data_IF_755017308108
#
_entry.id   IF_755017308108
#
_cell.length_a   1.000
_cell.length_b   1.000
_cell.length_c   1.000
_cell.angle_alpha   90.00
_cell.angle_beta   90.00
_cell.angle_gamma   90.00
#
_symmetry.space_group_name_H-M   'P 1'
#
loop_
_entity.id
_entity.type
_entity.pdbx_description
1 polymer ?
#
# COMPACT_ATOMS: atom_id res chain seq x y z
N UNK A 1 0.52 67.83 -26.73
CA UNK A 1 1.71 66.39 -26.92
C UNK A 1 1.12 65.37 -25.58
N UNK A 2 0.10 65.79 -24.86
CA UNK A 2 -0.20 65.05 -23.18
C UNK A 2 -1.06 63.52 -23.60
N UNK A 3 -1.52 63.76 -24.46
CA UNK A 3 -2.76 63.09 -25.02
C UNK A 3 -2.62 61.75 -25.77
N UNK A 4 -1.72 61.84 -26.64
CA UNK A 4 -1.18 60.60 -27.46
C UNK A 4 -0.36 59.31 -26.46
N UNK A 5 0.15 60.03 -25.46
CA UNK A 5 0.82 59.17 -24.75
C UNK A 5 0.20 58.63 -23.34
N UNK A 6 -1.33 59.09 -23.15
CA UNK A 6 -2.27 58.33 -22.30
C UNK A 6 -2.89 57.28 -23.32
N UNK A 7 -3.46 57.33 -24.58
CA UNK A 7 -3.26 56.38 -24.90
C UNK A 7 -2.54 54.90 -25.28
N UNK A 8 -1.88 55.32 -25.57
CA UNK A 8 -0.56 54.22 -25.59
C UNK A 8 -0.23 53.46 -24.53
N UNK A 9 -0.25 54.30 -23.17
CA UNK A 9 -0.23 53.65 -21.94
C UNK A 9 -1.76 52.52 -21.72
N UNK A 10 -2.73 53.22 -22.49
CA UNK A 10 -4.08 52.53 -21.62
C UNK A 10 -4.07 51.55 -22.94
N UNK A 11 -3.82 51.73 -23.92
CA UNK A 11 -3.93 50.69 -24.90
C UNK A 11 -2.88 49.43 -24.84
N UNK A 12 -1.65 49.78 -24.18
CA UNK A 12 -0.65 48.76 -23.82
C UNK A 12 -1.08 47.83 -22.74
N UNK A 13 -2.18 48.69 -22.04
CA UNK A 13 -2.42 47.50 -20.63
C UNK A 13 -3.98 46.78 -21.17
N UNK A 14 -4.32 47.36 -22.13
CA UNK A 14 -5.29 46.45 -22.72
C UNK A 14 -4.98 45.35 -23.32
N UNK A 15 -3.87 45.19 -24.29
CA UNK A 15 -3.22 44.18 -25.16
C UNK A 15 -2.23 43.73 -23.95
N UNK A 16 -1.96 43.90 -22.85
CA UNK A 16 -1.44 42.97 -21.89
C UNK A 16 -2.92 42.30 -20.72
N UNK A 17 -3.68 42.82 -21.06
CA UNK A 17 -4.80 42.15 -20.25
C UNK A 17 -5.49 41.41 -21.16
N UNK A 18 -5.79 41.56 -22.65
CA UNK A 18 -6.11 40.59 -23.51
C UNK A 18 -5.24 39.81 -23.95
N UNK A 19 -3.78 39.68 -23.51
CA UNK A 19 -3.21 38.75 -23.82
C UNK A 19 -2.93 38.11 -22.54
N UNK A 20 -3.44 38.21 -21.26
CA UNK A 20 -3.39 37.54 -20.09
C UNK A 20 -4.67 36.35 -19.91
N UNK A 21 -5.52 37.16 -20.60
CA UNK A 21 -7.09 36.58 -20.92
C UNK A 21 -6.64 35.15 -21.97
N UNK A 22 -5.94 35.38 -22.89
CA UNK A 22 -5.48 34.31 -24.04
C UNK A 22 -4.35 33.45 -23.30
N UNK A 23 -4.02 33.55 -22.44
CA UNK A 23 -3.05 32.86 -21.49
C UNK A 23 -3.93 31.74 -20.47
N UNK A 24 -4.84 32.04 -20.19
CA UNK A 24 -5.58 31.63 -19.22
C UNK A 24 -6.56 30.68 -19.93
N UNK A 25 -7.18 30.67 -21.05
CA UNK A 25 -8.02 29.70 -21.37
C UNK A 25 -7.11 28.56 -22.32
N UNK A 26 -5.66 28.63 -22.44
CA UNK A 26 -4.49 27.59 -22.88
C UNK A 26 -4.01 26.53 -21.68
N UNK A 27 -4.76 26.86 -20.53
CA UNK A 27 -4.22 25.97 -19.44
C UNK A 27 -5.57 24.95 -18.90
N UNK A 28 -6.27 25.14 -19.52
CA UNK A 28 -7.25 23.45 -19.69
C UNK A 28 -7.21 22.51 -20.74
N UNK A 29 -5.88 21.91 -20.19
CA UNK A 29 -5.42 20.73 -21.02
C UNK A 29 -6.48 19.77 -20.43
N UNK A 30 -7.13 18.36 -21.00
CA UNK A 30 -8.26 18.00 -20.24
C UNK A 30 -7.31 16.74 -19.49
N UNK A 31 -7.64 17.29 -18.36
CA UNK A 31 -6.98 16.22 -17.44
C UNK A 31 -7.25 14.86 -18.03
N UNK A 32 -5.85 14.00 -17.83
CA UNK A 32 -5.87 12.51 -18.97
C UNK A 32 -6.70 11.99 -18.24
N UNK A 33 -8.04 11.58 -19.43
CA UNK A 33 -9.13 10.09 -18.40
C UNK A 33 -8.26 9.24 -18.11
N UNK A 34 -8.34 9.58 -16.32
CA UNK A 34 -7.81 8.49 -15.90
C UNK A 34 -8.81 7.35 -16.48
N UNK A 35 -8.07 6.18 -17.43
CA UNK A 35 -8.06 5.27 -17.98
C UNK A 35 -8.67 4.59 -16.99
N UNK A 36 -9.56 4.22 -16.24
CA UNK A 36 -9.83 3.78 -15.09
C UNK A 36 -10.00 2.12 -15.29
N UNK A 37 -8.40 1.76 -14.83
CA UNK A 37 -7.90 0.34 -14.95
C UNK A 37 -9.34 -0.53 -14.33
N UNK A 38 -10.28 -1.51 -14.87
CA UNK A 38 -10.77 -2.44 -14.59
C UNK A 38 -10.53 -3.80 -14.90
N UNK A 39 -11.45 -4.57 -14.37
CA UNK A 39 -11.18 -6.29 -14.87
C UNK A 39 -11.85 -5.99 -15.98
N UNK A 40 -12.38 -5.75 -16.88
CA UNK A 40 -12.09 -5.96 -18.64
C UNK A 40 -11.01 -5.52 -19.45
N UNK A 41 -10.20 -4.73 -18.68
CA UNK A 41 -8.61 -4.25 -19.17
C UNK A 41 -7.78 -5.21 -19.22
N UNK A 42 -8.51 -6.80 -18.64
CA UNK A 42 -7.35 -7.44 -18.94
C UNK A 42 -8.25 -8.61 -19.28
N UNK A 43 -7.24 -10.12 -19.77
CA UNK A 43 -8.13 -11.27 -20.34
C UNK A 43 -8.88 -12.00 -19.66
N UNK A 44 -9.80 -12.49 -20.25
CA UNK A 44 -10.98 -13.59 -19.55
C UNK A 44 -10.02 -14.90 -18.32
N UNK A 45 -10.29 -14.59 -17.03
CA UNK A 45 -9.70 -15.78 -16.19
C UNK A 45 -8.57 -14.90 -15.80
N UNK A 46 -8.49 -13.62 -16.06
CA UNK A 46 -7.41 -13.34 -14.80
C UNK A 46 -7.38 -13.10 -13.95
N UNK A 47 -6.49 -13.27 -12.89
CA UNK A 47 -6.49 -14.11 -10.97
C UNK A 47 -5.98 -12.53 -10.53
N UNK A 48 -6.90 -11.90 -9.92
CA UNK A 48 -6.53 -10.93 -9.07
C UNK A 48 -6.96 -11.34 -7.50
N UNK A 49 -5.75 -11.03 -6.56
CA UNK A 49 -5.59 -11.75 -5.34
C UNK A 49 -4.23 -10.52 -4.32
N UNK A 50 -4.43 -10.93 -3.42
CA UNK A 50 -3.57 -10.39 -2.06
C UNK A 50 -2.67 -11.44 -1.76
N UNK A 51 -1.73 -10.70 -0.62
CA UNK A 51 -0.71 -11.94 -0.28
C UNK A 51 -0.32 -11.29 1.09
N UNK A 52 0.03 -13.13 2.09
CA UNK A 52 0.53 -12.51 3.45
C UNK A 52 1.95 -13.20 3.42
N UNK A 53 2.50 -13.51 4.40
CA UNK A 53 3.51 -14.04 4.99
C UNK A 53 3.44 -14.37 6.42
N UNK A 54 3.72 -15.43 6.64
CA UNK A 54 3.30 -16.13 8.15
C UNK A 54 3.47 -15.26 9.68
N UNK A 55 5.13 -14.91 9.38
CA UNK A 55 5.60 -14.14 11.00
C UNK A 55 4.56 -12.56 10.20
N UNK A 56 4.56 -12.08 9.16
CA UNK A 56 4.40 -10.65 8.96
C UNK A 56 2.85 -10.65 9.33
N UNK A 57 1.76 -11.69 9.76
CA UNK A 57 0.53 -11.90 9.99
C UNK A 57 0.40 -12.72 10.96
N UNK A 58 0.32 -13.13 10.80
CA UNK A 58 -0.31 -14.74 11.74
C UNK A 58 -0.69 -14.24 13.51
N UNK A 59 1.06 -14.07 14.32
CA UNK A 59 1.09 -13.10 15.19
C UNK A 59 0.72 -14.96 16.05
N UNK A 60 0.26 -15.34 17.52
CA UNK A 60 0.36 -16.48 18.32
C UNK A 60 1.46 -16.73 18.50
N UNK A 61 2.49 -15.78 18.53
CA UNK A 61 4.11 -17.16 18.26
C UNK A 61 4.12 -17.97 18.98
N UNK A 62 3.61 -17.87 20.32
CA UNK A 62 3.75 -18.94 21.50
C UNK A 62 2.64 -20.29 21.82
N UNK A 63 2.08 -19.96 20.69
CA UNK A 63 0.19 -20.07 20.61
C UNK A 63 0.32 -21.75 19.81
N UNK A 64 -0.80 -22.65 20.23
CA UNK A 64 -0.82 -23.89 19.57
C UNK A 64 0.50 -24.49 19.39
N UNK A 65 1.11 -24.98 20.09
CA UNK A 65 2.93 -25.80 19.91
C UNK A 65 3.78 -25.29 18.96
N UNK A 66 3.52 -23.93 18.04
CA UNK A 66 4.59 -23.40 17.50
C UNK A 66 6.00 -23.32 18.52
N UNK A 67 7.07 -23.50 17.51
CA UNK A 67 8.59 -23.54 17.76
C UNK A 67 8.66 -21.88 17.52
N UNK A 68 9.77 -21.26 18.21
CA UNK A 68 9.89 -20.22 17.48
C UNK A 68 11.32 -20.03 16.56
N UNK A 69 10.67 -19.27 15.49
CA UNK A 69 11.78 -19.22 14.26
C UNK A 69 12.79 -18.39 14.31
N UNK A 70 13.63 -18.00 13.39
CA UNK A 70 14.88 -17.28 13.67
C UNK A 70 14.53 -16.07 13.78
N UNK A 71 13.03 -15.33 13.03
CA UNK A 71 12.77 -13.70 12.93
C UNK A 71 12.20 -13.61 14.44
N UNK A 72 11.86 -14.49 15.59
CA UNK A 72 11.08 -14.42 16.86
C UNK A 72 12.37 -14.48 17.50
N UNK A 73 13.47 -15.18 17.64
CA UNK A 73 14.81 -14.70 18.19
C UNK A 73 15.66 -13.55 17.58
N UNK A 74 15.18 -12.84 16.53
CA UNK A 74 16.22 -11.99 16.17
C UNK A 74 15.46 -10.80 16.62
N UNK A 75 14.23 -10.37 16.23
CA UNK A 75 13.23 -9.69 16.94
C UNK A 75 13.37 -9.18 18.33
N UNK A 76 13.56 -10.18 19.05
CA UNK A 76 13.61 -10.64 20.68
C UNK A 76 15.01 -9.91 21.03
N UNK A 77 16.07 -11.01 20.49
CA UNK A 77 17.58 -10.06 20.76
C UNK A 77 18.08 -8.80 20.65
N UNK A 78 17.36 -8.39 19.27
CA UNK A 78 18.03 -7.40 19.15
C UNK A 78 16.85 -6.27 18.88
N UNK A 79 16.25 -5.83 19.69
CA UNK A 79 15.34 -4.72 18.90
C UNK A 79 15.17 -3.82 18.60
N UNK A 80 16.57 -3.11 19.24
CA UNK A 80 17.39 -1.74 18.23
C UNK A 80 17.33 -1.98 16.62
N UNK A 81 17.84 -3.40 15.91
CA UNK A 81 17.61 -3.50 14.44
C UNK A 81 16.37 -3.66 13.97
N UNK A 82 15.24 -3.31 14.82
CA UNK A 82 13.60 -2.75 14.46
C UNK A 82 13.67 -1.40 14.59
N UNK A 83 13.21 -0.79 13.25
CA UNK A 83 12.90 1.08 13.35
C UNK A 83 11.99 1.08 15.13
N UNK A 84 11.29 1.10 15.35
CA UNK A 84 10.00 0.84 15.94
C UNK A 84 10.06 -0.28 17.26
N UNK A 85 11.43 -0.97 17.71
CA UNK A 85 11.65 -2.20 18.28
C UNK A 85 10.29 -3.11 18.45
N UNK A 86 9.41 -3.20 17.58
CA UNK A 86 8.48 -3.76 17.74
C UNK A 86 8.91 -5.42 17.29
N UNK A 87 7.95 -6.63 17.30
CA UNK A 87 8.13 -7.71 16.96
C UNK A 87 6.82 -8.50 16.14
N UNK A 88 7.40 -9.74 15.50
CA UNK A 88 5.90 -10.47 15.51
C UNK A 88 5.22 -11.21 16.24
N UNK A 89 5.12 -10.95 17.65
CA UNK A 89 4.50 -12.14 18.84
C UNK A 89 2.95 -12.20 18.22
N UNK A 90 2.36 -10.97 17.92
CA UNK A 90 0.68 -10.78 17.85
C UNK A 90 1.01 -9.87 16.32
N UNK A 91 1.16 -9.78 15.53
CA UNK A 91 1.43 -8.79 14.17
C UNK A 91 0.13 -8.74 13.85
N UNK A 92 -0.87 -8.54 13.01
CA UNK A 92 -2.38 -8.26 12.90
C UNK A 92 -3.41 -9.24 13.46
N UNK A 93 -2.60 -10.37 13.86
CA UNK A 93 -3.61 -11.04 14.59
C UNK A 93 -4.10 -12.37 13.68
N UNK A 94 -3.54 -12.39 12.37
CA UNK A 94 -4.49 -13.28 11.74
C UNK A 94 -4.46 -14.89 11.64
N UNK A 95 -3.80 -15.22 12.94
CA UNK A 95 -4.17 -16.58 13.05
C UNK A 95 -5.33 -16.74 14.33
N UNK A 96 -6.01 -16.25 14.89
CA UNK A 96 -7.34 -16.07 15.43
C UNK A 96 -8.19 -15.17 14.50
N UNK A 97 -7.65 -14.65 13.45
CA UNK A 97 -8.49 -13.68 12.28
C UNK A 97 -8.67 -13.63 11.27
N UNK A 98 -8.21 -15.05 11.03
CA UNK A 98 -8.27 -15.30 9.12
C UNK A 98 -9.45 -15.43 8.88
N UNK A 99 -10.62 -15.77 9.61
CA UNK A 99 -12.25 -15.62 9.05
C UNK A 99 -12.17 -14.56 8.48
N UNK A 100 -11.97 -13.20 9.50
CA UNK A 100 -12.26 -12.16 8.78
C UNK A 100 -11.37 -12.19 8.10
N UNK A 101 -10.23 -12.03 7.94
CA UNK A 101 -9.37 -11.26 6.50
C UNK A 101 -10.22 -12.54 5.07
N UNK A 102 -10.29 -13.30 5.08
CA UNK A 102 -11.11 -13.99 4.24
C UNK A 102 -12.05 -13.48 3.62
N UNK A 103 -13.11 -13.20 4.94
CA UNK A 103 -14.44 -12.59 4.82
C UNK A 103 -13.95 -11.10 3.82
N UNK A 104 -13.27 -10.22 3.98
CA UNK A 104 -12.59 -8.92 3.52
C UNK A 104 -12.07 -9.22 2.45
N UNK A 105 -11.37 -10.42 1.97
CA UNK A 105 -11.27 -10.35 0.71
C UNK A 105 -11.81 -11.24 -0.23
N UNK A 106 -13.29 -12.14 0.39
CA UNK A 106 -13.90 -11.87 -0.73
C UNK A 106 -15.11 -10.95 -0.94
N UNK A 107 -15.26 -9.88 -0.37
CA UNK A 107 -16.28 -8.74 -0.09
C UNK A 107 -15.27 -7.67 -1.17
N UNK A 108 -14.23 -7.71 -1.33
CA UNK A 108 -13.58 -7.18 -2.13
C UNK A 108 -13.08 -8.05 -3.83
N UNK A 109 -13.93 -9.02 -3.64
CA UNK A 109 -13.90 -9.83 -5.04
C UNK A 109 -12.78 -10.17 -5.78
N UNK A 110 -11.84 -10.67 -5.18
CA UNK A 110 -10.62 -11.26 -5.54
C UNK A 110 -10.54 -13.11 -5.79
N UNK A 111 -10.04 -13.13 -6.68
CA UNK A 111 -9.40 -14.71 -7.32
C UNK A 111 -8.87 -15.78 -6.48
N UNK A 112 -7.87 -14.69 -5.75
CA UNK A 112 -6.73 -15.66 -5.25
C UNK A 112 -6.51 -14.67 -3.71
N UNK A 113 -6.15 -15.51 -3.23
CA UNK A 113 -5.26 -15.31 -1.74
C UNK A 113 -3.55 -16.53 -0.88
N UNK A 114 -3.03 -15.64 -1.72
CA UNK A 114 -1.27 -16.26 -1.48
C UNK A 114 -1.26 -16.17 0.27
N UNK A 115 -0.74 -16.78 0.94
CA UNK A 115 0.34 -16.75 2.23
C UNK A 115 1.01 -17.74 1.97
N UNK A 116 2.12 -17.57 3.00
CA UNK A 116 2.70 -18.70 3.46
C UNK A 116 2.86 -19.59 4.83
N UNK A 117 2.94 -20.91 4.83
CA UNK A 117 2.81 -21.46 6.05
C UNK A 117 4.26 -20.93 7.04
N UNK A 118 3.88 -21.09 8.34
CA UNK A 118 4.97 -20.73 9.07
C UNK A 118 5.69 -22.48 9.46
N UNK A 119 6.87 -22.59 8.94
CA UNK A 119 7.60 -23.63 9.51
C UNK A 119 7.55 -24.14 10.40
N UNK A 120 8.14 -23.50 11.30
CA UNK A 120 7.81 -23.89 13.15
C UNK A 120 7.10 -24.52 13.72
N UNK A 121 5.50 -23.64 13.46
CA UNK A 121 4.61 -24.12 13.48
C UNK A 121 3.85 -25.79 13.48
N UNK A 122 4.18 -25.81 11.85
CA UNK A 122 4.08 -27.23 11.76
C UNK A 122 5.16 -27.89 12.00
N UNK A 123 6.30 -28.06 12.03
CA UNK A 123 7.18 -29.18 12.75
C UNK A 123 8.22 -27.75 13.59
N UNK A 124 7.58 -28.14 14.63
CA UNK A 124 8.40 -27.12 16.00
C UNK A 124 9.57 -27.75 16.02
N UNK A 125 11.10 -27.18 16.29
CA UNK A 125 12.01 -27.66 16.75
C UNK A 125 11.93 -27.96 18.15
N UNK A 126 12.12 -29.21 18.59
CA UNK A 126 12.02 -28.95 20.13
C UNK A 126 13.83 -29.04 20.54
N UNK A 127 14.38 -27.75 20.40
CA UNK A 127 15.53 -27.55 20.97
C UNK A 127 15.76 -27.82 22.51
N UNK A 128 14.70 -28.73 23.14
CA UNK A 128 14.76 -29.02 24.35
C UNK A 128 15.09 -31.07 24.44
N UNK A 129 15.43 -31.46 23.25
CA UNK A 129 16.34 -32.59 23.55
C UNK A 129 17.60 -32.63 23.86
N UNK A 130 18.18 -32.91 25.32
CA UNK A 130 19.06 -32.80 25.65
C UNK A 130 19.74 -32.03 26.68
N UNK A 131 19.29 -31.63 27.70
CA UNK A 131 19.86 -30.77 28.90
C UNK A 131 19.16 -32.10 30.04
#
# INVERSE_FOLDING_TARGET
>A
MANNRYYFHVHLHLIALLSSLITVTKALAPTPEITLLNRSSFPPGFIYGTSSSAYQYEGAANEGGRGPSIWDTFTHKYPEKIVDRSNGDVAVDSYHRYKEDVGIMKDMNLDAYRFSISWSRILPSNSNTDQ
#
